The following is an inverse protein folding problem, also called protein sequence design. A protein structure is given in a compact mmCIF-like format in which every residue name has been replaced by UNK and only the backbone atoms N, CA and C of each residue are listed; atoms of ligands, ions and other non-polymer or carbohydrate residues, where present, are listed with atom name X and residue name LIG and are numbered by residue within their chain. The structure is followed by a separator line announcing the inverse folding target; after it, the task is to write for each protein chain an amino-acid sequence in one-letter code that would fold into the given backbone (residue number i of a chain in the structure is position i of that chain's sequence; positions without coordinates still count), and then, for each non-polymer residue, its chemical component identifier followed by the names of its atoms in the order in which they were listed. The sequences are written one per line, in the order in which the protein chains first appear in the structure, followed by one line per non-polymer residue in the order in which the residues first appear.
data_IF_883315325481
#
_entry.id   IF_883315325481
#
_cell.length_a   1.000
_cell.length_b   1.000
_cell.length_c   1.000
_cell.angle_alpha   90.00
_cell.angle_beta   90.00
_cell.angle_gamma   90.00
#
_symmetry.space_group_name_H-M   'P 1'
#
loop_
_entity.id
_entity.type
_entity.pdbx_description
1 polymer ?
#
# COMPACT_ATOMS: atom_id res chain seq x y z
N UNK A 1 -20.31 35.12 -2.81
CA UNK A 1 -20.04 33.63 -2.26
C UNK A 1 -19.91 32.39 -3.23
N UNK A 2 -18.32 32.87 -3.91
CA UNK A 2 -18.03 31.55 -4.86
C UNK A 2 -17.74 30.52 -4.19
N UNK A 3 -18.93 29.50 -4.26
CA UNK A 3 -18.36 27.87 -3.82
C UNK A 3 -17.19 27.60 -4.95
N UNK A 4 -16.32 27.71 -4.26
CA UNK A 4 -15.35 27.02 -5.70
C UNK A 4 -15.78 25.33 -5.72
N UNK A 5 -15.75 24.80 -7.04
CA UNK A 5 -15.90 23.07 -7.08
C UNK A 5 -14.11 22.97 -6.37
N UNK A 6 -15.00 21.91 -5.06
CA UNK A 6 -14.02 21.21 -4.78
C UNK A 6 -13.37 20.45 -5.55
N UNK A 7 -12.47 20.47 -5.85
CA UNK A 7 -11.98 19.19 -6.91
C UNK A 7 -11.84 17.95 -6.61
N UNK A 8 -11.91 17.21 -7.07
CA UNK A 8 -12.17 15.46 -7.34
C UNK A 8 -10.97 14.97 -6.44
N UNK A 9 -9.57 15.35 -6.51
CA UNK A 9 -7.94 15.77 -5.50
C UNK A 9 -8.38 16.32 -4.42
N UNK A 10 -9.52 17.26 -3.96
CA UNK A 10 -9.30 17.71 -2.73
C UNK A 10 -10.50 16.88 -1.95
N UNK A 11 -11.28 16.54 -2.40
CA UNK A 11 -12.24 15.36 -1.10
C UNK A 11 -11.73 13.94 -1.47
N UNK A 12 -10.78 13.30 -2.29
CA UNK A 12 -10.39 12.01 -1.89
C UNK A 12 -8.75 12.09 -1.29
N UNK A 13 -8.75 13.07 -0.61
CA UNK A 13 -7.67 13.22 0.21
C UNK A 13 -7.42 13.39 1.48
N UNK A 14 -8.70 14.15 1.69
CA UNK A 14 -8.98 14.77 3.44
C UNK A 14 -9.41 12.96 3.80
N UNK A 15 -10.63 12.71 3.51
CA UNK A 15 -10.94 11.22 4.27
C UNK A 15 -10.05 9.94 3.75
N UNK A 16 -9.43 9.64 2.92
CA UNK A 16 -8.74 9.13 3.02
C UNK A 16 -6.85 9.23 3.65
N UNK A 17 -6.76 10.39 3.64
CA UNK A 17 -5.64 10.59 4.61
C UNK A 17 -5.90 10.44 6.07
N UNK A 18 -7.05 10.85 6.44
CA UNK A 18 -8.05 10.53 7.79
C UNK A 18 -8.03 9.36 7.97
N UNK A 19 -8.46 8.23 7.04
CA UNK A 19 -8.48 6.84 7.12
C UNK A 19 -6.77 5.95 7.59
N UNK A 20 -5.96 6.75 6.85
CA UNK A 20 -4.58 6.64 6.97
C UNK A 20 -3.87 6.80 8.08
N UNK A 21 -4.11 7.90 8.81
CA UNK A 21 -3.78 9.00 10.30
C UNK A 21 -4.83 7.99 11.37
N UNK A 22 -5.63 6.65 11.30
CA UNK A 22 -6.30 5.55 11.95
C UNK A 22 -5.66 4.15 11.52
N UNK A 23 -4.95 3.97 10.60
CA UNK A 23 -4.40 2.68 10.58
C UNK A 23 -2.90 2.52 10.30
N UNK A 24 -2.00 3.57 10.42
CA UNK A 24 -0.87 3.81 10.19
C UNK A 24 -0.25 4.87 11.20
N UNK A 25 1.06 3.94 11.72
CA UNK A 25 1.52 4.98 12.77
C UNK A 25 2.24 5.98 12.32
N UNK A 26 1.51 7.31 11.55
CA UNK A 26 2.06 8.16 11.30
C UNK A 26 1.23 9.26 12.09
N UNK A 27 1.99 10.87 12.51
CA UNK A 27 1.52 11.70 13.08
C UNK A 27 0.63 12.38 12.72
N UNK A 28 1.26 12.83 11.36
CA UNK A 28 0.54 14.03 10.12
C UNK A 28 0.25 13.04 8.64
N UNK A 29 -0.09 13.80 8.14
CA UNK A 29 -0.08 13.44 6.70
C UNK A 29 1.08 13.56 5.57
N UNK A 30 1.82 14.76 5.98
CA UNK A 30 3.32 14.74 5.42
C UNK A 30 4.42 13.20 5.43
N UNK A 31 4.17 12.88 6.74
CA UNK A 31 4.95 11.99 7.47
C UNK A 31 4.73 10.54 6.41
N UNK A 32 3.30 10.65 6.38
CA UNK A 32 2.84 9.28 5.21
C UNK A 32 3.34 9.63 4.08
N UNK A 33 2.88 10.57 3.24
CA UNK A 33 2.89 11.19 1.97
C UNK A 33 5.19 10.95 1.98
N UNK A 34 5.67 11.31 3.06
CA UNK A 34 7.11 11.47 2.94
C UNK A 34 7.41 9.42 2.77
N UNK A 35 6.50 8.97 3.28
CA UNK A 35 7.05 7.01 3.40
C UNK A 35 6.32 6.71 2.45
N UNK A 36 5.47 6.99 1.68
CA UNK A 36 4.66 5.86 0.53
C UNK A 36 5.36 6.91 -0.63
N UNK A 37 6.20 7.58 -0.84
CA UNK A 37 6.95 8.22 -2.04
C UNK A 37 8.59 8.05 -1.74
N UNK A 38 8.91 6.62 -0.35
CA UNK A 38 10.32 6.30 -0.55
C UNK A 38 10.61 5.17 -2.21
N UNK A 39 11.87 4.63 -2.07
CA UNK A 39 12.26 3.92 -2.91
C UNK A 39 11.21 2.93 -2.70
N UNK A 40 11.39 2.03 -1.82
CA UNK A 40 10.95 0.79 -1.57
C UNK A 40 8.93 0.72 -2.20
N UNK A 41 8.47 1.03 -1.29
CA UNK A 41 7.33 1.75 -2.01
C UNK A 41 6.87 1.97 -3.47
N UNK A 42 7.72 2.85 -3.67
CA UNK A 42 7.55 3.44 -4.98
C UNK A 42 7.46 2.36 -6.51
N UNK A 43 9.06 1.45 -6.15
CA UNK A 43 9.17 0.34 -6.93
C UNK A 43 8.41 -0.55 -7.06
N UNK A 44 8.07 -1.54 -6.27
CA UNK A 44 6.82 -2.19 -5.55
C UNK A 44 5.59 -1.47 -6.31
N UNK A 45 5.14 -0.45 -6.62
CA UNK A 45 3.96 0.02 -7.34
C UNK A 45 4.01 0.38 -8.49
N UNK A 46 5.39 0.43 -8.56
CA UNK A 46 5.94 0.46 -10.26
C UNK A 46 5.79 -0.79 -10.76
N UNK A 47 6.03 -2.08 -10.29
CA UNK A 47 5.73 -3.38 -10.52
C UNK A 47 4.19 -3.50 -10.77
N UNK A 48 3.63 -3.38 -9.69
CA UNK A 48 2.43 -4.03 -9.37
C UNK A 48 1.58 -2.90 -11.08
N UNK A 49 1.72 -1.73 -10.95
CA UNK A 49 0.94 -1.51 -11.50
C UNK A 49 1.46 -0.97 -13.79
N UNK A 50 2.96 -1.92 -13.68
CA UNK A 50 3.17 -2.59 -15.00
C UNK A 50 2.25 -4.07 -15.13
N UNK A 51 2.37 -4.55 -14.16
CA UNK A 51 1.44 -6.02 -14.08
C UNK A 51 0.01 -6.00 -14.73
N UNK A 52 -0.15 -5.31 -13.58
CA UNK A 52 -1.78 -5.19 -13.70
C UNK A 52 -2.97 -4.17 -14.28
N UNK A 53 -3.53 -4.93 -15.64
CA UNK A 53 -4.21 -3.36 -15.82
C UNK A 53 -5.06 -3.05 -15.14
N UNK A 54 -5.50 -1.85 -15.48
CA UNK A 54 -5.79 -0.76 -14.93
C UNK A 54 -7.30 -0.47 -15.71
N UNK A 55 -8.76 -0.51 -15.07
CA UNK A 55 -8.83 -0.30 -14.03
C UNK A 55 -9.41 -2.15 -13.72
N UNK A 56 -8.74 -2.80 -12.55
CA UNK A 56 -8.82 -4.29 -11.98
C UNK A 56 -9.76 -4.25 -11.42
N UNK A 57 -10.68 -5.80 -11.71
CA UNK A 57 -11.15 -6.15 -10.09
C UNK A 57 -10.37 -6.38 -8.75
N UNK A 58 -11.08 -5.98 -7.76
CA UNK A 58 -9.85 -6.35 -6.59
C UNK A 58 -10.47 -7.71 -5.93
N UNK A 59 -9.42 -8.97 -5.84
CA UNK A 59 -9.75 -10.05 -4.90
C UNK A 59 -10.57 -9.85 -3.95
N UNK A 60 -10.44 -8.86 -3.58
CA UNK A 60 -10.86 -8.34 -1.73
C UNK A 60 -9.96 -8.75 -0.91
N UNK A 61 -9.91 -7.89 0.77
CA UNK A 61 -9.14 -7.93 1.43
C UNK A 61 -9.14 -9.50 2.05
N UNK A 62 -10.54 -9.64 2.06
CA UNK A 62 -10.79 -10.91 2.74
C UNK A 62 -9.73 -12.20 2.12
N UNK A 63 -9.89 -12.11 1.03
CA UNK A 63 -9.28 -13.33 -0.12
C UNK A 63 -7.70 -13.26 0.31
N UNK A 64 -6.89 -12.02 0.26
CA UNK A 64 -5.53 -11.94 0.47
C UNK A 64 -4.71 -12.29 1.56
N UNK A 65 -5.82 -11.56 2.72
CA UNK A 65 -5.35 -11.98 4.13
C UNK A 65 -4.45 -13.26 4.34
N UNK A 66 -5.18 -13.97 4.23
CA UNK A 66 -4.26 -15.30 4.90
C UNK A 66 -3.02 -15.30 3.85
N UNK A 67 -2.77 -15.38 2.81
CA UNK A 67 -1.96 -15.17 1.31
C UNK A 67 -0.84 -14.62 2.19
N UNK A 68 -1.06 -13.37 2.40
CA UNK A 68 -0.27 -12.14 2.80
C UNK A 68 0.35 -12.53 4.06
N UNK A 69 -0.35 -13.40 5.10
CA UNK A 69 0.37 -13.86 6.34
C UNK A 69 1.65 -14.59 5.79
N UNK A 70 0.58 -15.81 5.34
CA UNK A 70 1.77 -17.00 5.15
C UNK A 70 2.92 -16.80 4.24
N UNK A 71 3.08 -15.26 3.17
CA UNK A 71 4.24 -15.37 2.60
C UNK A 71 4.99 -14.59 3.71
N UNK A 72 3.95 -13.33 4.49
CA UNK A 72 5.48 -12.59 5.38
C UNK A 72 5.97 -13.14 6.49
N UNK A 73 5.68 -14.65 7.26
CA UNK A 73 5.94 -15.43 7.96
C UNK A 73 6.71 -16.34 7.31
N UNK A 74 6.47 -16.56 6.15
CA UNK A 74 7.29 -17.22 5.40
C UNK A 74 9.05 -16.89 5.36
N UNK A 75 8.76 -15.17 4.76
CA UNK A 75 9.86 -14.01 4.18
C UNK A 75 10.69 -14.14 5.45
N UNK A 76 10.88 -14.87 6.56
CA UNK A 76 11.73 -14.62 7.98
C UNK A 76 13.01 -15.59 6.93
N UNK A 77 12.83 -16.80 6.67
CA UNK A 77 14.29 -17.14 6.13
C UNK A 77 14.20 -16.62 4.39
N UNK A 78 15.91 -16.24 4.26
CA UNK A 78 16.48 -15.57 3.34
C UNK A 78 16.19 -16.04 1.81
N UNK A 79 15.68 -17.68 2.00
CA UNK A 79 15.46 -18.19 0.53
C UNK A 79 13.80 -17.64 0.17
N UNK A 80 12.98 -18.10 0.88
CA UNK A 80 11.71 -17.32 0.69
C UNK A 80 12.04 -16.32 0.70
N UNK A 81 12.78 -15.25 1.02
CA UNK A 81 12.06 -13.59 0.67
C UNK A 81 13.04 -13.59 -0.73
N UNK A 82 13.95 -14.18 -1.46
CA UNK A 82 14.53 -13.92 -2.57
C UNK A 82 13.43 -14.55 -3.14
N UNK A 83 12.94 -15.98 -2.96
CA UNK A 83 12.18 -15.96 -4.02
C UNK A 83 10.42 -15.14 -4.20
N UNK A 84 10.23 -14.71 -2.94
CA UNK A 84 9.26 -13.61 -2.66
C UNK A 84 9.52 -12.14 -3.74
N UNK A 85 10.51 -11.91 -3.41
CA UNK A 85 11.01 -10.59 -4.19
C UNK A 85 11.30 -10.66 -5.78
N UNK A 86 11.58 -12.12 -6.02
CA UNK A 86 12.52 -12.72 -7.52
C UNK A 86 11.56 -13.71 -7.73
N UNK A 87 10.20 -13.44 -7.84
CA UNK A 87 9.61 -14.91 -8.34
C UNK A 87 9.94 -15.30 -10.00
N UNK A 88 10.05 -15.95 -10.74
CA UNK A 88 9.38 -16.15 -12.10
C UNK A 88 7.89 -16.04 -12.10
N UNK A 89 7.47 -15.00 -12.16
CA UNK A 89 6.48 -14.28 -12.77
C UNK A 89 5.38 -14.91 -14.18
N UNK A 90 5.44 -15.33 -14.85
CA UNK A 90 5.01 -16.07 -16.05
C UNK A 90 3.83 -16.49 -15.28
N UNK A 91 3.42 -16.98 -14.82
CA UNK A 91 1.97 -18.31 -14.29
C UNK A 91 1.24 -17.03 -13.37
N UNK A 92 1.44 -15.77 -12.70
CA UNK A 92 0.58 -14.83 -12.30
C UNK A 92 -0.02 -14.35 -12.47
N UNK A 93 -1.43 -14.85 -11.50
CA UNK A 93 -2.59 -13.84 -11.84
C UNK A 93 -2.20 -12.29 -11.72
N UNK A 94 -3.53 -11.38 -11.27
CA UNK A 94 -3.40 -10.23 -10.51
C UNK A 94 -3.42 -10.17 -9.09
N UNK A 95 -4.05 -11.56 -8.12
CA UNK A 95 -3.98 -11.68 -6.80
C UNK A 95 -2.76 -12.23 -6.72
N UNK A 96 -1.54 -12.62 -7.20
CA UNK A 96 -0.49 -13.07 -6.81
C UNK A 96 0.37 -11.35 -6.82
N UNK A 97 0.23 -11.42 -7.89
CA UNK A 97 0.38 -9.44 -8.19
C UNK A 97 -0.06 -8.48 -6.63
N UNK A 98 -1.32 -8.64 -6.10
CA UNK A 98 -1.62 -8.08 -4.91
C UNK A 98 -0.95 -8.48 -3.73
N UNK A 99 -1.07 -9.50 -3.72
CA UNK A 99 -0.04 -10.53 -2.80
C UNK A 99 1.62 -10.13 -2.75
N UNK A 100 2.22 -10.21 -3.61
CA UNK A 100 3.22 -9.35 -3.76
C UNK A 100 3.51 -7.64 -3.10
N UNK A 101 2.74 -7.45 -3.70
CA UNK A 101 2.89 -5.52 -3.66
C UNK A 101 2.53 -5.50 -1.81
N UNK A 102 1.51 -6.20 -1.14
CA UNK A 102 1.49 -6.29 -0.02
C UNK A 102 2.09 -6.27 1.13
N UNK A 103 3.02 -7.71 0.42
CA UNK A 103 4.09 -8.33 1.16
C UNK A 103 5.31 -7.92 1.23
N UNK A 104 5.66 -7.10 0.14
CA UNK A 104 6.54 -6.31 -0.44
C UNK A 104 6.69 -4.76 0.47
N UNK A 105 5.43 -4.13 1.15
CA UNK A 105 5.60 -3.06 1.65
C UNK A 105 5.51 -3.56 3.16
N UNK A 106 4.87 -4.62 3.63
CA UNK A 106 5.33 -4.64 5.14
C UNK A 106 6.79 -5.32 5.41
N UNK A 107 7.37 -6.17 4.40
CA UNK A 107 8.53 -6.74 4.73
C UNK A 107 9.55 -5.45 4.88
N UNK A 108 9.32 -4.75 4.10
CA UNK A 108 9.93 -3.40 3.95
C UNK A 108 9.97 -2.62 4.87
N UNK A 109 8.56 -2.13 5.40
CA UNK A 109 8.32 -1.71 6.61
C UNK A 109 8.98 -2.10 8.04
N UNK A 110 8.85 -3.45 8.08
CA UNK A 110 9.31 -3.84 9.05
C UNK A 110 10.96 -4.07 9.75
N UNK A 111 11.57 -3.52 8.26
CA UNK A 111 13.02 -3.32 7.80
C UNK A 111 13.25 -1.99 8.75
N UNK A 112 12.39 -1.33 7.89
CA UNK A 112 12.51 0.25 8.42
C UNK A 112 12.27 1.04 9.86
N UNK A 113 11.98 -0.29 10.51
CA UNK A 113 11.08 -0.54 11.99
C UNK A 113 9.92 0.66 12.22
N UNK A 114 9.05 0.49 10.83
CA UNK A 114 7.87 1.66 10.84
C UNK A 114 6.85 0.62 11.61
N UNK A 115 6.53 -0.61 11.73
CA UNK A 115 6.58 -1.56 12.18
C UNK A 115 7.14 -2.68 13.41
N UNK A 116 7.36 -3.24 14.81
CA UNK A 116 7.56 -3.88 15.03
C UNK A 116 7.42 -5.37 14.89
N UNK A 117 8.19 -6.41 14.36
CA UNK A 117 8.31 -8.11 14.62
C UNK A 117 6.64 -8.18 15.64
N UNK A 118 6.75 -7.44 16.79
CA UNK A 118 6.12 -7.77 17.72
C UNK A 118 4.46 -7.84 17.25
N UNK A 119 4.66 -5.90 16.91
CA UNK A 119 3.15 -5.94 16.76
C UNK A 119 2.68 -7.02 15.41
N UNK A 120 3.71 -7.27 14.13
CA UNK A 120 3.21 -8.36 13.36
C UNK A 120 2.70 -9.28 13.54
N UNK A 121 3.31 -10.19 15.00
CA UNK A 121 2.76 -10.69 15.61
C UNK A 121 1.64 -10.97 16.32
N UNK A 122 1.16 -9.68 16.70
CA UNK A 122 -0.07 -9.36 17.76
C UNK A 122 -1.38 -9.07 16.87
N UNK A 123 -1.06 -7.68 15.72
CA UNK A 123 -2.35 -7.79 14.93
C UNK A 123 -1.57 -7.60 13.32
N UNK A 124 -1.54 -8.72 13.08
CA UNK A 124 -1.17 -8.96 11.44
C UNK A 124 -2.39 -8.23 10.45
N UNK A 125 -3.22 -8.60 10.67
CA UNK A 125 -4.64 -8.12 10.14
C UNK A 125 -4.84 -6.48 9.62
N UNK A 126 -4.64 -6.11 11.08
CA UNK A 126 -4.52 -4.48 11.31
C UNK A 126 -3.50 -3.80 10.10
N UNK A 127 -2.19 -4.67 10.15
CA UNK A 127 -1.14 -4.17 8.87
C UNK A 127 -1.33 -4.58 7.74
N UNK A 128 -1.89 -5.90 7.71
CA UNK A 128 -2.20 -5.89 5.83
C UNK A 128 -3.49 -5.08 5.31
N UNK A 129 -4.51 -4.94 6.24
CA UNK A 129 -5.42 -3.92 5.85
C UNK A 129 -5.06 -2.45 5.13
N UNK A 130 -3.81 -2.09 6.37
CA UNK A 130 -3.48 -0.39 6.28
C UNK A 130 -2.76 -0.57 5.53
N UNK A 131 -1.91 -1.83 4.83
CA UNK A 131 -1.15 -1.89 3.15
C UNK A 131 -1.91 -2.08 2.13
N UNK A 132 -3.42 -2.38 2.28
CA UNK A 132 -4.54 -2.80 0.95
C UNK A 132 -4.61 -1.55 1.24
N UNK A 133 -4.90 -0.09 1.86
CA UNK A 133 -5.50 0.92 1.69
C UNK A 133 -4.46 1.79 1.21
N UNK A 134 -3.64 1.68 1.25
CA UNK A 134 -2.06 2.20 0.60
C UNK A 134 -2.66 1.82 -0.64
N UNK A 135 -2.47 0.80 -1.33
CA UNK A 135 -2.61 -0.17 -2.47
C UNK A 135 -3.51 0.82 -3.75
N UNK A 136 -4.67 0.36 -2.65
CA UNK A 136 -6.50 1.02 -3.35
C UNK A 136 -6.45 2.87 -3.61
N UNK A 137 -5.06 3.42 -2.04
CA UNK A 137 -5.20 5.38 -2.45
C UNK A 137 -4.30 5.07 -3.69
N UNK A 138 -3.30 4.55 -4.18
CA UNK A 138 -2.22 4.35 -5.50
C UNK A 138 -2.97 4.37 -6.54
N UNK A 139 -4.33 3.06 -6.53
CA UNK A 139 -4.95 2.86 -7.79
C UNK A 139 -5.71 4.28 -7.78
N UNK A 140 -6.33 4.67 -6.69
CA UNK A 140 -7.30 5.82 -6.96
C UNK A 140 -6.19 7.23 -7.56
N UNK A 141 -4.83 7.62 -7.17
CA UNK A 141 -4.18 8.71 -7.99
C UNK A 141 -4.10 8.39 -9.46
N UNK A 142 -4.02 7.03 -9.92
CA UNK A 142 -3.39 6.35 -11.32
C UNK A 142 -4.61 6.95 -12.40
N UNK A 143 -5.70 6.47 -11.14
CA UNK A 143 -7.22 6.89 -11.56
C UNK A 143 -7.88 7.66 -12.73
N UNK A 144 -6.92 8.73 -11.60
CA UNK A 144 -6.88 10.41 -11.51
C UNK A 144 -6.26 11.04 -12.51
N UNK A 145 -5.14 10.77 -12.73
CA UNK A 145 -3.51 10.94 -12.97
C UNK A 145 -2.59 11.58 -12.64
N UNK A 146 -3.05 11.93 -11.18
CA UNK A 146 -2.39 12.67 -9.77
C UNK A 146 -1.02 11.93 -9.68
N UNK A 147 -0.65 12.60 -9.17
CA UNK A 147 0.92 11.94 -8.07
C UNK A 147 0.28 11.83 -6.61
N UNK A 148 0.87 10.80 -5.78
CA UNK A 148 0.51 10.88 -4.19
C UNK A 148 1.01 12.74 -3.82
N UNK A 149 2.03 13.00 -4.86
CA UNK A 149 2.73 14.17 -3.35
C UNK A 149 2.15 15.84 -4.50
N UNK A 150 1.32 15.61 -5.49
CA UNK A 150 0.36 16.61 -5.75
C UNK A 150 -0.51 17.25 -4.75
N UNK A 151 -1.17 16.06 -4.10
CA UNK A 151 -2.13 16.07 -3.16
C UNK A 151 -1.40 17.28 -2.46
N UNK A 152 -1.68 18.33 -2.20
CA UNK A 152 -1.90 18.83 -1.29
C UNK A 152 -2.39 18.88 -0.08
N UNK A 153 -1.95 18.94 1.41
CA UNK A 153 -2.71 18.63 2.53
C UNK A 153 -3.42 20.15 2.61
N UNK A 154 -5.12 19.83 2.48
CA UNK A 154 -5.62 21.27 2.83
C UNK A 154 -4.80 21.53 4.03
N UNK A 155 -4.88 22.99 4.07
CA UNK A 155 -4.85 23.69 5.36
C UNK A 155 -6.11 23.77 6.04
N UNK A 156 -5.81 22.96 7.15
CA UNK A 156 -7.43 23.52 8.09
C UNK A 156 -7.43 24.53 8.84
#
# INVERSE_FOLDING_TARGET
MDQRPESPTDVLTAQHLRLFLGLLPFKDPPEFLSWINRPPTQSAWSEFAASVSLPHQDPGLTTLLPKVRDAVDASSLPEARTRLMYPDKRDWNSEDHHVRFIVGVICDSLLEELWTEKEWVEDPDRIVRAVYEVLVYLKGCEALGVRPLDIRPMSI
#
